data_IF_544225307461
#
_entry.id   IF_544225307461
#
_cell.length_a   1.000
_cell.length_b   1.000
_cell.length_c   1.000
_cell.angle_alpha   90.00
_cell.angle_beta   90.00
_cell.angle_gamma   90.00
#
_symmetry.space_group_name_H-M   'P 1'
#
loop_
_entity.id
_entity.type
_entity.pdbx_description
1 polymer ?
#
# COMPACT_ATOMS: atom_id res chain seq x y z
N UNK A 1 -19.19 -7.76 -6.95
CA UNK A 1 -17.97 -7.07 -8.16
C UNK A 1 -16.66 -8.07 -7.74
N UNK A 2 -16.60 -8.45 -9.39
CA UNK A 2 -15.26 -9.53 -9.57
C UNK A 2 -14.44 -8.28 -10.23
N UNK A 3 -13.42 -8.64 -9.52
CA UNK A 3 -11.98 -7.85 -10.46
C UNK A 3 -11.30 -9.07 -10.83
N UNK A 4 -11.07 -9.14 -12.15
CA UNK A 4 -9.85 -10.42 -12.81
C UNK A 4 -8.59 -9.49 -13.19
N UNK A 5 -7.62 -10.02 -12.94
CA UNK A 5 -6.12 -9.63 -13.38
C UNK A 5 -5.25 -10.95 -13.84
N UNK A 6 -5.01 -10.79 -14.70
CA UNK A 6 -4.62 -11.65 -15.92
C UNK A 6 -2.97 -11.22 -15.68
N UNK A 7 -2.57 -12.40 -15.47
CA UNK A 7 -0.81 -12.87 -14.78
C UNK A 7 -0.03 -13.42 -15.86
N UNK A 8 1.37 -13.42 -17.12
CA UNK A 8 1.77 -14.15 -17.66
C UNK A 8 2.86 -14.18 -17.47
N UNK A 9 3.58 -15.42 -17.38
CA UNK A 9 5.34 -15.28 -17.11
C UNK A 9 5.99 -14.79 -18.62
N UNK A 10 6.89 -14.42 -18.43
CA UNK A 10 7.51 -13.69 -19.57
C UNK A 10 8.86 -14.34 -19.99
N UNK A 11 9.62 -14.08 -18.75
CA UNK A 11 11.38 -15.04 -18.70
C UNK A 11 11.38 -14.65 -17.68
N UNK A 12 12.35 -15.83 -17.36
CA UNK A 12 13.21 -15.95 -16.13
C UNK A 12 12.47 -15.56 -14.76
N UNK A 13 12.48 -15.19 -13.71
CA UNK A 13 12.04 -14.79 -12.67
C UNK A 13 10.97 -13.34 -13.14
N UNK A 14 10.58 -12.90 -14.25
CA UNK A 14 9.30 -12.07 -14.22
C UNK A 14 8.02 -12.19 -14.88
N UNK A 15 7.35 -11.84 -14.37
CA UNK A 15 5.68 -11.55 -14.92
C UNK A 15 5.29 -10.19 -15.30
N UNK A 16 3.98 -10.70 -15.77
CA UNK A 16 3.56 -9.39 -16.65
C UNK A 16 2.36 -9.50 -16.15
N UNK A 17 1.75 -8.57 -15.73
CA UNK A 17 0.58 -8.96 -14.47
C UNK A 17 -0.48 -7.89 -15.01
N UNK A 18 -1.49 -8.00 -15.79
CA UNK A 18 -2.48 -6.54 -16.43
C UNK A 18 -3.86 -6.79 -15.85
N UNK A 19 -4.22 -5.32 -15.55
CA UNK A 19 -5.07 -5.02 -14.09
C UNK A 19 -6.26 -4.84 -15.10
N UNK A 20 -7.10 -4.82 -14.66
CA UNK A 20 -8.69 -4.80 -14.81
C UNK A 20 -8.87 -3.10 -15.46
N UNK A 21 -8.42 -2.08 -15.25
CA UNK A 21 -8.10 -1.11 -16.08
C UNK A 21 -7.09 -1.24 -17.72
N UNK A 22 -7.00 -2.23 -18.31
CA UNK A 22 -6.07 -2.45 -18.99
C UNK A 22 -4.35 -1.54 -18.53
N UNK A 23 -3.83 -1.56 -17.49
CA UNK A 23 -2.77 -0.90 -17.32
C UNK A 23 -2.13 -2.65 -16.71
N UNK A 24 -0.79 -2.47 -16.94
CA UNK A 24 -0.06 -3.45 -16.96
C UNK A 24 1.58 -3.46 -16.45
N UNK A 25 1.74 -4.45 -15.49
CA UNK A 25 2.73 -4.14 -14.20
C UNK A 25 3.89 -5.37 -14.27
N UNK A 26 4.99 -5.23 -14.51
CA UNK A 26 6.08 -6.28 -14.11
C UNK A 26 6.25 -6.82 -12.89
N UNK A 27 6.14 -7.58 -12.41
CA UNK A 27 6.53 -7.85 -10.88
C UNK A 27 7.45 -9.11 -11.27
N UNK A 28 8.28 -9.60 -10.55
CA UNK A 28 9.37 -10.83 -10.03
C UNK A 28 10.53 -10.84 -9.22
N UNK A 29 11.48 -11.07 -9.62
CA UNK A 29 12.40 -10.97 -8.33
C UNK A 29 13.47 -10.80 -9.23
N UNK A 30 14.60 -9.76 -8.83
CA UNK A 30 15.65 -9.14 -9.27
C UNK A 30 16.72 -9.67 -8.38
N UNK A 31 16.80 -10.67 -7.77
CA UNK A 31 18.16 -10.83 -6.80
C UNK A 31 19.42 -11.23 -7.76
N UNK A 32 19.39 -11.78 -9.02
CA UNK A 32 20.70 -11.76 -9.42
C UNK A 32 20.36 -11.44 -11.24
N UNK A 33 19.57 -10.04 -11.10
CA UNK A 33 19.64 -9.18 -12.49
C UNK A 33 20.08 -7.73 -11.68
N UNK A 34 20.29 -7.14 -13.10
CA UNK A 34 20.87 -5.93 -12.77
C UNK A 34 19.20 -4.67 -13.41
N UNK A 35 18.38 -5.37 -13.49
CA UNK A 35 17.21 -4.88 -13.39
C UNK A 35 16.06 -4.56 -11.96
N UNK A 36 15.79 -3.61 -12.25
CA UNK A 36 15.14 -3.07 -10.76
C UNK A 36 13.92 -3.80 -11.21
N UNK A 37 13.19 -4.94 -10.74
CA UNK A 37 11.89 -5.45 -10.77
C UNK A 37 10.86 -5.11 -9.28
N UNK A 38 9.48 -4.94 -9.05
CA UNK A 38 8.76 -4.82 -7.91
C UNK A 38 8.60 -6.15 -7.43
N UNK A 39 9.23 -6.46 -6.04
CA UNK A 39 9.05 -7.35 -5.53
C UNK A 39 7.27 -7.83 -5.32
N UNK A 40 6.70 -8.82 -5.19
CA UNK A 40 5.46 -9.24 -4.49
C UNK A 40 4.96 -8.75 -3.51
N UNK A 41 5.55 -9.06 -2.63
CA UNK A 41 5.28 -8.81 -0.97
C UNK A 41 5.63 -7.14 -1.15
N UNK A 42 6.49 -6.71 -1.36
CA UNK A 42 6.80 -5.10 -1.41
C UNK A 42 5.45 -4.68 -1.99
N UNK A 43 5.22 -5.23 -3.34
CA UNK A 43 4.04 -4.29 -3.87
C UNK A 43 2.65 -4.17 -2.84
N UNK A 44 2.67 -4.80 -2.27
CA UNK A 44 1.53 -5.00 -1.08
C UNK A 44 1.81 -4.43 0.09
N UNK A 45 2.99 -3.68 0.21
CA UNK A 45 3.00 -2.29 1.65
C UNK A 45 2.85 -1.43 0.65
N UNK A 46 2.98 -1.38 -0.55
CA UNK A 46 2.91 -0.23 -1.52
C UNK A 46 1.14 -0.04 -1.80
N UNK A 47 0.17 -1.05 -1.71
CA UNK A 47 -0.87 -1.25 -2.04
C UNK A 47 -1.47 -0.69 -0.77
N UNK A 48 -1.61 -0.81 0.71
CA UNK A 48 -2.01 -0.74 2.26
C UNK A 48 -1.43 0.79 1.95
N UNK A 49 -0.49 1.30 1.61
CA UNK A 49 0.38 2.60 1.99
C UNK A 49 -0.99 3.58 1.46
N UNK A 50 -1.15 3.27 0.07
CA UNK A 50 -2.02 3.88 -1.03
C UNK A 50 -3.17 3.72 -1.02
N UNK A 51 -3.84 2.79 -0.26
CA UNK A 51 -5.65 2.54 -0.49
C UNK A 51 -5.66 3.38 1.07
N UNK A 52 -4.83 2.94 1.67
CA UNK A 52 -5.12 4.39 3.41
C UNK A 52 -4.96 5.79 3.32
N UNK A 53 -3.69 5.92 1.90
CA UNK A 53 -4.07 7.50 1.35
C UNK A 53 -4.67 7.93 0.44
N UNK A 54 -5.58 7.47 -0.42
CA UNK A 54 -6.41 8.03 -1.04
C UNK A 54 -7.71 8.16 0.17
N UNK A 55 -7.92 7.29 1.13
CA UNK A 55 -8.94 7.81 2.13
C UNK A 55 -8.60 9.26 3.12
N UNK A 56 -7.51 9.41 3.40
CA UNK A 56 -7.03 10.30 4.20
C UNK A 56 -7.26 11.10 3.26
N UNK A 57 -6.57 11.10 1.77
CA UNK A 57 -6.65 12.64 0.99
C UNK A 57 -8.12 13.11 1.05
N UNK A 58 -8.94 11.76 0.49
CA UNK A 58 -9.97 12.32 0.56
C UNK A 58 -10.91 12.98 1.61
N UNK A 59 -10.70 12.64 2.62
CA UNK A 59 -10.92 12.89 4.01
C UNK A 59 -10.41 14.67 4.52
N UNK A 60 -9.83 14.16 4.65
CA UNK A 60 -9.01 16.11 4.60
C UNK A 60 -9.49 16.96 3.72
N UNK A 61 -9.55 16.28 2.27
CA UNK A 61 -10.37 17.23 1.14
C UNK A 61 -11.70 17.73 1.64
N UNK A 62 -12.52 17.09 2.27
CA UNK A 62 -13.82 17.03 3.02
C UNK A 62 -13.73 17.95 3.85
N UNK A 63 -12.79 17.87 4.97
CA UNK A 63 -12.74 18.99 5.92
C UNK A 63 -12.27 20.18 5.68
N UNK A 64 -11.68 20.31 4.43
CA UNK A 64 -11.17 21.78 4.05
C UNK A 64 -9.78 21.80 4.53
N UNK A 65 -8.70 20.85 4.61
CA UNK A 65 -7.51 20.53 4.86
C UNK A 65 -6.65 20.98 3.70
N UNK A 66 -5.88 21.93 3.69
CA UNK A 66 -4.47 21.94 2.60
C UNK A 66 -3.48 21.28 2.82
N UNK A 67 -2.71 20.37 2.07
CA UNK A 67 -1.88 19.76 2.55
C UNK A 67 -0.27 20.51 1.76
N UNK A 68 0.71 20.87 2.18
CA UNK A 68 1.59 21.06 1.05
C UNK A 68 2.39 19.81 0.42
N UNK A 69 2.41 18.39 1.03
CA UNK A 69 3.03 17.47 0.56
C UNK A 69 1.99 16.29 1.96
N UNK A 70 2.63 15.10 1.67
CA UNK A 70 2.12 13.61 2.09
C UNK A 70 2.67 12.73 2.37
N UNK A 71 3.29 11.93 3.08
CA UNK A 71 4.16 10.51 2.54
C UNK A 71 3.60 9.66 4.30
N UNK A 72 3.62 8.59 2.90
CA UNK A 72 3.51 7.48 4.03
C UNK A 72 4.61 6.49 4.10
N UNK A 73 5.05 5.97 5.72
CA UNK A 73 6.12 5.03 4.96
C UNK A 73 5.59 3.89 5.79
N UNK A 74 6.47 2.60 4.97
CA UNK A 74 5.50 1.56 5.36
C UNK A 74 6.66 0.24 5.56
N UNK A 75 6.68 0.31 7.19
CA UNK A 75 7.88 -1.10 7.51
C UNK A 75 7.12 -2.16 8.05
N UNK A 76 7.74 -3.57 7.59
CA UNK A 76 7.22 -4.66 7.99
C UNK A 76 8.37 -6.02 7.97
N UNK A 77 8.18 -6.86 8.79
CA UNK A 77 8.92 -7.83 9.45
C UNK A 77 8.84 -9.03 8.82
N UNK A 78 9.13 -10.07 7.84
CA UNK A 78 8.80 -11.12 7.34
C UNK A 78 9.18 -12.22 8.56
N UNK A 79 8.71 -13.15 8.46
CA UNK A 79 8.51 -14.46 9.56
C UNK A 79 9.93 -15.16 9.01
N UNK A 80 10.57 -15.85 9.81
CA UNK A 80 11.73 -16.62 9.22
C UNK A 80 11.34 -17.91 8.65
N UNK A 81 10.30 -18.53 8.87
CA UNK A 81 10.03 -19.92 8.17
C UNK A 81 9.42 -19.66 7.08
N UNK A 82 9.32 -20.55 6.04
CA UNK A 82 8.89 -20.96 5.05
C UNK A 82 6.90 -20.98 5.62
N UNK A 83 6.06 -20.85 4.67
CA UNK A 83 6.15 -19.64 3.93
C UNK A 83 6.21 -18.49 4.68
N UNK A 84 6.75 -17.44 3.89
CA UNK A 84 7.83 -16.62 4.73
C UNK A 84 6.09 -15.30 4.21
N UNK A 85 5.99 -14.56 5.47
CA UNK A 85 4.54 -13.30 5.39
C UNK A 85 5.23 -12.16 6.23
N UNK A 86 4.14 -11.35 5.92
CA UNK A 86 4.58 -10.10 7.08
C UNK A 86 3.58 -10.59 8.19
N UNK A 87 4.39 -10.73 9.37
CA UNK A 87 3.28 -10.66 10.68
C UNK A 87 3.17 -9.73 11.94
N UNK A 88 3.91 -8.43 10.85
CA UNK A 88 4.23 -7.17 12.09
C UNK A 88 4.42 -6.41 10.82
N UNK A 89 3.39 -4.84 10.97
CA UNK A 89 3.08 -4.08 9.98
C UNK A 89 3.06 -2.70 10.70
N UNK A 90 3.72 -1.85 10.21
CA UNK A 90 4.15 -0.30 10.72
C UNK A 90 3.74 0.38 9.38
N UNK A 91 2.90 1.44 10.01
CA UNK A 91 2.46 2.75 9.31
C UNK A 91 2.93 4.06 9.59
N UNK A 92 3.99 4.80 8.79
CA UNK A 92 3.90 5.77 9.35
C UNK A 92 3.27 7.27 8.41
N UNK A 93 2.47 8.00 8.72
CA UNK A 93 2.39 8.86 8.03
C UNK A 93 2.57 10.80 8.67
N UNK A 94 3.88 10.78 7.57
CA UNK A 94 3.70 12.22 7.58
C UNK A 94 3.10 13.74 6.74
N UNK A 95 2.67 14.27 7.35
CA UNK A 95 1.74 15.51 6.71
C UNK A 95 2.56 16.65 6.86
N UNK A 96 2.74 17.56 6.15
CA UNK A 96 3.07 18.70 5.52
C UNK A 96 2.26 19.42 5.30
N UNK A 97 1.88 20.71 5.92
CA UNK A 97 1.66 22.37 5.83
C UNK A 97 1.65 22.89 6.43
N UNK A 98 0.61 24.43 6.63
CA UNK A 98 0.83 25.13 7.36
C UNK A 98 -0.55 25.48 8.23
N UNK A 99 -0.54 25.73 9.38
CA UNK A 99 -1.94 25.45 10.47
C UNK A 99 -2.95 24.38 10.27
N UNK A 100 -1.86 23.29 10.24
CA UNK A 100 -2.56 21.75 10.61
C UNK A 100 -3.49 21.64 11.12
N UNK A 101 -5.00 20.97 11.44
CA UNK A 101 -5.62 20.91 12.81
C UNK A 101 -4.87 19.24 13.00
N UNK A 102 -4.21 18.88 13.88
CA UNK A 102 -3.97 17.66 14.39
C UNK A 102 -4.90 17.15 14.65
N UNK A 103 -6.21 17.60 15.26
CA UNK A 103 -7.51 16.46 15.74
C UNK A 103 -7.99 15.71 14.38
N UNK A 104 -8.19 17.05 13.53
CA UNK A 104 -9.03 16.70 12.07
C UNK A 104 -7.84 15.63 11.01
N UNK A 105 -6.57 15.63 11.50
CA UNK A 105 -5.84 14.58 11.34
C UNK A 105 -6.01 13.09 11.10
N UNK A 106 -5.72 13.47 12.71
CA UNK A 106 -5.64 11.93 13.48
C UNK A 106 -6.71 11.33 13.40
N UNK A 107 -8.35 12.13 13.47
CA UNK A 107 -9.40 11.33 12.92
C UNK A 107 -9.54 10.77 11.18
N UNK A 108 -8.95 11.77 10.20
CA UNK A 108 -9.06 11.25 8.92
C UNK A 108 -7.91 9.88 8.82
N UNK A 109 -7.17 9.70 9.58
CA UNK A 109 -6.02 8.35 10.04
C UNK A 109 -6.95 7.16 10.92
N UNK A 110 -7.58 7.45 11.60
CA UNK A 110 -8.33 6.78 11.76
C UNK A 110 -9.47 6.18 11.54
N UNK A 111 -10.50 6.82 10.73
CA UNK A 111 -11.38 6.52 9.67
C UNK A 111 -11.09 5.93 8.95
N UNK A 112 -9.49 5.70 7.97
CA UNK A 112 -9.44 5.24 7.00
C UNK A 112 -8.52 3.51 7.50
N UNK A 113 -8.36 3.53 8.90
CA UNK A 113 -7.37 2.13 9.33
C UNK A 113 -9.41 1.36 9.99
N UNK A 114 -9.71 2.08 10.23
CA UNK A 114 -10.91 1.35 10.65
C UNK A 114 -12.30 1.07 9.98
N UNK A 115 -11.97 1.72 9.26
CA UNK A 115 -13.78 2.19 8.35
C UNK A 115 -12.99 1.74 7.06
N UNK A 116 -12.66 2.58 6.73
CA UNK A 116 -12.72 2.60 4.78
C UNK A 116 -11.61 1.58 3.87
N UNK A 117 -10.28 1.39 4.71
CA UNK A 117 -9.27 1.05 3.90
C UNK A 117 -9.43 -0.66 3.73
N UNK A 118 -10.08 -1.25 2.84
CA UNK A 118 -10.12 -2.58 2.57
C UNK A 118 -8.97 -3.63 2.68
N UNK A 119 -7.72 -2.52 2.34
CA UNK A 119 -6.71 -3.43 2.15
C UNK A 119 -6.34 -3.79 3.80
N UNK A 120 -6.51 -2.61 4.80
CA UNK A 120 -6.06 -2.81 5.60
C UNK A 120 -6.68 -3.58 6.71
N UNK A 121 -8.18 -4.15 6.46
CA UNK A 121 -8.70 -5.06 6.76
C UNK A 121 -8.02 -6.47 6.60
N UNK A 122 -7.78 -6.74 5.16
CA UNK A 122 -7.02 -7.70 4.75
C UNK A 122 -5.38 -8.09 5.64
N UNK A 123 -4.77 -7.22 5.64
CA UNK A 123 -3.71 -6.78 6.61
C UNK A 123 -4.03 -8.03 7.79
N UNK A 124 -4.77 -6.98 8.49
CA UNK A 124 -5.10 -7.27 10.00
C UNK A 124 -5.63 -8.98 10.34
N UNK A 125 -5.99 -9.76 9.21
CA UNK A 125 -6.09 -11.02 9.35
C UNK A 125 -5.19 -11.66 9.63
N UNK A 126 -3.50 -10.98 9.06
CA UNK A 126 -2.53 -12.01 9.42
C UNK A 126 -1.04 -11.17 10.09
N UNK A 127 -1.35 -9.90 10.24
CA UNK A 127 -0.22 -8.95 10.51
C UNK A 127 -0.82 -8.21 12.07
N UNK A 128 0.67 -7.79 12.62
CA UNK A 128 0.09 -6.82 13.76
C UNK A 128 0.39 -5.32 13.00
#
# INVERSE_FOLDING_TARGET
>A
MTNTVITKWSQDMKFETMLPNGVSLMLGSSAEGDEKIPSPKVLMLSSLAVCSGLDVVSILEKMKIQLSDFKITSEANLTDEHPKYYNKVSLGYYFYGEDLDKEKINKAVNLSITKYCGVMEMFRSFAE
#
